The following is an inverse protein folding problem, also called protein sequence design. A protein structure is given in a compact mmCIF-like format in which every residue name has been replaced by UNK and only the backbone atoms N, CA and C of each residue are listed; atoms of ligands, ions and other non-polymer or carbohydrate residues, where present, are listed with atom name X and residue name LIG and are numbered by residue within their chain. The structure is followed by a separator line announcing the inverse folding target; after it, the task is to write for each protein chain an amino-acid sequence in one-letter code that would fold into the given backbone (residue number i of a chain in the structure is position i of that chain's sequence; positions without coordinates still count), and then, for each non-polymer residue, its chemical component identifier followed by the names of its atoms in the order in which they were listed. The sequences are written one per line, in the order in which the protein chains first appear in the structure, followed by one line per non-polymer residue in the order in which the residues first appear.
data_IF_024495850247
#
_entry.id   IF_024495850247
#
_cell.length_a   1.000
_cell.length_b   1.000
_cell.length_c   1.000
_cell.angle_alpha   90.00
_cell.angle_beta   90.00
_cell.angle_gamma   90.00
#
_symmetry.space_group_name_H-M   'P 1'
#
loop_
_entity.id
_entity.type
_entity.pdbx_description
1 polymer ?
#
# COMPACT_ATOMS: atom_id res chain seq x y z
N UNK A 1 12.18 0.65 -4.24
CA UNK A 1 11.47 0.80 -3.05
C UNK A 1 10.00 1.01 -3.12
N UNK A 2 9.47 0.58 -2.16
CA UNK A 2 7.38 1.03 -2.28
C UNK A 2 7.83 1.17 -1.02
N UNK A 3 6.84 2.57 -0.80
CA UNK A 3 6.77 3.02 0.81
C UNK A 3 5.54 3.57 0.58
N UNK A 4 4.99 3.63 2.00
CA UNK A 4 3.26 4.38 2.17
C UNK A 4 3.85 6.01 2.05
N UNK A 5 2.67 6.90 1.49
CA UNK A 5 3.28 7.81 2.04
C UNK A 5 2.75 8.53 3.18
N UNK A 6 1.51 8.08 3.72
CA UNK A 6 1.13 8.16 5.08
C UNK A 6 0.02 9.81 4.73
N UNK A 7 0.49 10.73 5.23
CA UNK A 7 0.11 11.74 5.80
C UNK A 7 0.91 13.08 5.17
N UNK A 8 2.02 12.57 4.88
CA UNK A 8 3.09 13.60 4.04
C UNK A 8 3.02 14.20 2.73
N UNK A 9 3.51 15.09 2.29
CA UNK A 9 3.17 15.39 0.58
C UNK A 9 4.94 14.68 0.42
N UNK A 10 4.75 14.03 -1.05
CA UNK A 10 5.80 13.09 -1.77
C UNK A 10 6.56 14.19 -1.53
N UNK A 11 7.04 15.56 -1.56
CA UNK A 11 8.66 15.95 -1.45
C UNK A 11 9.03 16.15 -0.26
N UNK A 12 8.03 16.42 0.88
CA UNK A 12 8.86 15.86 2.41
C UNK A 12 8.86 14.57 2.46
N UNK A 13 8.70 13.05 1.98
CA UNK A 13 9.11 11.78 2.02
C UNK A 13 10.14 11.54 1.28
N UNK A 14 10.18 12.23 -0.19
CA UNK A 14 11.28 11.94 -0.96
C UNK A 14 12.87 12.84 -0.16
N UNK A 15 12.38 14.15 0.48
CA UNK A 15 13.73 14.44 0.97
C UNK A 15 14.22 13.83 2.30
N UNK A 16 13.07 12.90 3.30
CA UNK A 16 13.66 11.75 4.11
C UNK A 16 14.02 11.26 3.51
N UNK A 17 13.68 10.04 2.25
CA UNK A 17 13.99 9.13 1.91
C UNK A 17 15.43 9.74 1.50
N UNK A 18 16.10 10.56 0.33
CA UNK A 18 17.28 11.06 -0.22
C UNK A 18 17.95 11.44 1.26
N UNK A 19 17.86 12.03 2.38
CA UNK A 19 18.37 12.14 3.29
C UNK A 19 19.10 11.22 3.70
N UNK A 20 18.19 10.17 4.32
CA UNK A 20 18.31 8.58 4.87
C UNK A 20 19.48 8.17 3.58
N UNK A 21 19.53 7.92 2.19
CA UNK A 21 20.24 7.34 1.21
C UNK A 21 21.26 7.55 1.53
N UNK A 22 21.82 9.31 0.95
CA UNK A 22 22.97 10.18 0.99
C UNK A 22 23.67 9.80 2.25
N UNK A 23 22.86 9.14 3.49
CA UNK A 23 24.23 9.39 5.07
C UNK A 23 25.08 7.92 4.79
N UNK A 24 24.56 7.38 4.06
CA UNK A 24 25.06 5.58 3.87
C UNK A 24 25.76 5.73 2.91
N UNK A 25 25.43 6.23 1.60
CA UNK A 25 26.07 5.97 0.20
C UNK A 25 26.23 7.72 0.18
N UNK A 26 27.82 8.51 0.66
CA UNK A 26 27.94 9.36 0.22
C UNK A 26 27.92 9.74 -1.07
N UNK A 27 28.13 9.58 -2.07
CA UNK A 27 28.66 9.75 -3.67
C UNK A 27 26.77 9.35 -4.08
N UNK A 28 25.73 9.22 -3.86
CA UNK A 28 24.17 9.06 -4.39
C UNK A 28 23.73 10.21 -4.61
N UNK A 29 23.64 10.14 -6.22
CA UNK A 29 22.65 11.70 -6.21
C UNK A 29 21.27 11.60 -5.53
N UNK A 30 20.83 13.01 -5.24
CA UNK A 30 20.19 13.22 -4.54
C UNK A 30 18.98 12.89 -5.11
N UNK A 31 17.84 11.70 -4.64
CA UNK A 31 16.74 11.56 -4.92
C UNK A 31 15.43 12.38 -5.24
N UNK A 32 15.30 12.79 -5.84
CA UNK A 32 14.03 14.10 -5.92
C UNK A 32 12.47 13.73 -7.29
N UNK A 33 12.21 12.13 -7.27
CA UNK A 33 11.17 11.89 -8.37
C UNK A 33 11.28 10.28 -7.96
N UNK A 34 9.79 10.04 -8.55
CA UNK A 34 9.38 8.51 -7.80
C UNK A 34 9.58 7.62 -9.37
N UNK A 35 9.44 8.15 -10.57
CA UNK A 35 9.73 7.53 -11.64
C UNK A 35 10.58 7.30 -12.25
N UNK A 36 11.86 7.10 -11.92
CA UNK A 36 13.73 7.06 -12.25
C UNK A 36 14.13 6.71 -11.45
N UNK A 37 15.66 5.52 -11.82
CA UNK A 37 16.45 5.34 -11.22
C UNK A 37 17.20 6.61 -11.02
N UNK A 38 18.33 6.20 -9.78
CA UNK A 38 19.31 7.23 -9.32
C UNK A 38 20.62 6.26 -9.04
N UNK A 39 21.39 6.66 -9.13
CA UNK A 39 22.89 5.98 -9.39
C UNK A 39 23.12 5.93 -7.56
N UNK A 40 23.50 5.14 -6.50
CA UNK A 40 23.62 5.21 -5.38
C UNK A 40 25.24 4.80 -5.46
N UNK A 41 25.75 4.40 -6.27
CA UNK A 41 27.35 3.71 -6.03
C UNK A 41 27.96 3.56 -7.83
N UNK A 42 28.82 4.07 -8.59
CA UNK A 42 29.18 3.88 -9.58
C UNK A 42 30.11 2.93 -9.71
N UNK A 43 30.72 2.70 -8.78
CA UNK A 43 32.01 1.05 -8.96
C UNK A 43 31.25 -0.10 -8.68
N UNK A 44 29.77 0.08 -7.94
CA UNK A 44 29.17 -1.32 -8.18
C UNK A 44 27.96 -0.96 -8.97
N UNK A 45 27.56 -0.20 -10.29
CA UNK A 45 26.75 0.42 -10.69
C UNK A 45 25.42 -0.17 -10.17
N UNK A 46 25.56 0.07 -8.84
CA UNK A 46 23.96 0.43 -8.17
C UNK A 46 22.86 1.08 -8.31
N UNK A 47 22.08 0.70 -8.77
CA UNK A 47 20.60 2.02 -8.87
C UNK A 47 19.79 1.87 -7.84
N UNK A 48 19.06 2.79 -7.67
CA UNK A 48 17.38 2.85 -6.38
C UNK A 48 16.97 3.74 -7.21
N UNK A 49 14.83 2.89 -7.45
CA UNK A 49 14.17 4.10 -7.54
C UNK A 49 13.00 3.66 -6.53
N UNK A 50 12.16 4.80 -6.02
CA UNK A 50 11.71 5.02 -5.00
C UNK A 50 9.99 5.20 -5.62
N UNK A 51 8.61 4.58 -4.70
CA UNK A 51 7.49 4.93 -5.46
C UNK A 51 6.94 5.30 -3.46
N UNK A 52 5.95 5.78 -4.06
CA UNK A 52 4.88 6.00 -2.56
C UNK A 52 3.27 5.30 -3.19
N UNK A 53 3.05 4.64 -2.50
CA UNK A 53 1.63 4.56 -2.70
C UNK A 53 0.48 5.65 -1.62
N UNK A 54 -0.40 5.58 -2.43
CA UNK A 54 -1.59 6.82 -2.29
C UNK A 54 -2.36 6.41 -3.21
N UNK A 55 -3.49 7.29 -2.51
CA UNK A 55 -5.20 7.70 -3.22
C UNK A 55 -5.20 9.04 -3.17
N UNK A 56 -5.26 9.81 -3.75
CA UNK A 56 -5.54 11.42 -4.40
C UNK A 56 -4.21 11.98 -2.81
N UNK A 57 -3.01 11.55 -3.28
CA UNK A 57 -1.93 12.30 -2.91
C UNK A 57 -1.66 11.83 -1.64
N UNK A 58 -2.42 11.12 -0.93
CA UNK A 58 -2.16 10.46 0.44
C UNK A 58 -2.53 9.16 0.74
N UNK A 59 -2.43 8.21 1.82
CA UNK A 59 -2.52 6.97 2.12
C UNK A 59 -1.35 5.91 2.17
N UNK A 60 -1.57 4.59 2.12
CA UNK A 60 -0.94 3.35 2.58
C UNK A 60 -1.52 1.96 1.68
N UNK A 61 -0.78 1.12 1.46
CA UNK A 61 -0.80 0.04 1.23
C UNK A 61 -2.32 -0.79 0.90
N UNK A 62 -2.69 -0.18 2.22
CA UNK A 62 -4.50 -0.73 3.02
C UNK A 62 -5.55 0.30 1.86
N UNK A 63 -5.06 1.62 1.51
CA UNK A 63 -6.05 2.44 1.24
C UNK A 63 -5.81 1.87 -0.45
N UNK A 64 -5.44 2.10 -0.93
CA UNK A 64 -4.58 1.34 -2.46
C UNK A 64 -5.36 -0.29 -2.53
N UNK A 65 -5.32 -1.53 -1.80
CA UNK A 65 -5.94 -2.18 -1.92
C UNK A 65 -7.52 -1.93 -1.62
N UNK A 66 -7.95 -0.92 -1.02
CA UNK A 66 -9.07 -1.16 -0.44
C UNK A 66 -10.20 -0.06 -2.31
N UNK A 67 -8.88 0.68 -2.72
CA UNK A 67 -9.36 1.31 -3.55
C UNK A 67 -9.84 0.38 -4.85
N UNK A 68 -8.71 -0.65 -5.09
CA UNK A 68 -8.39 -1.74 -6.13
C UNK A 68 -9.78 -2.61 -5.73
N UNK A 69 -10.72 -2.52 -4.60
CA UNK A 69 -11.48 -3.97 -4.30
C UNK A 69 -12.96 -4.01 -5.72
N UNK A 70 -12.88 -5.25 -6.01
CA UNK A 70 -13.89 -5.97 -7.55
C UNK A 70 -15.30 -6.35 -6.49
N UNK A 71 -15.23 -6.85 -5.36
CA UNK A 71 -16.42 -7.32 -4.54
C UNK A 71 -16.83 -6.39 -3.36
N UNK A 72 -18.27 -6.58 -3.50
CA UNK A 72 -18.99 -6.28 -2.04
C UNK A 72 -18.49 -6.68 -0.83
N UNK A 73 -18.55 -5.37 -0.08
CA UNK A 73 -17.46 -6.20 1.35
C UNK A 73 -18.41 -5.73 2.63
N UNK A 74 -19.28 -6.52 2.66
CA UNK A 74 -20.54 -6.15 3.88
C UNK A 74 -19.87 -6.42 4.84
N UNK A 75 -19.27 -6.61 5.02
CA UNK A 75 -18.47 -7.07 6.87
C UNK A 75 -17.17 -6.06 7.19
N UNK A 76 -16.37 -5.81 5.82
CA UNK A 76 -15.84 -4.68 5.80
C UNK A 76 -16.00 -3.31 6.41
N UNK A 77 -17.57 -3.62 5.45
CA UNK A 77 -18.03 -1.78 5.73
C UNK A 77 -18.72 -1.96 6.75
N UNK A 78 -18.75 -2.72 7.04
CA UNK A 78 -19.60 -2.61 8.93
C UNK A 78 -17.85 -1.99 9.91
N UNK A 79 -17.11 -2.68 9.41
CA UNK A 79 -15.92 -1.21 10.67
C UNK A 79 -16.20 0.01 10.66
N UNK A 80 -16.70 0.90 9.48
CA UNK A 80 -16.69 1.96 10.02
C UNK A 80 -18.34 1.85 10.15
N UNK A 81 -19.21 1.86 10.41
CA UNK A 81 -20.49 1.65 11.61
C UNK A 81 -19.61 1.28 12.83
N UNK A 82 -18.69 0.42 13.13
CA UNK A 82 -18.36 0.35 14.50
C UNK A 82 -17.59 1.63 14.82
N UNK A 83 -16.75 2.08 14.14
CA UNK A 83 -15.66 3.39 14.08
C UNK A 83 -17.00 4.45 14.37
N UNK A 84 -17.74 4.56 14.08
CA UNK A 84 -19.18 5.84 14.07
C UNK A 84 -19.45 5.48 15.67
N UNK A 85 -19.63 4.19 15.95
CA UNK A 85 -20.45 3.58 17.37
C UNK A 85 -19.50 4.27 18.54
N UNK A 86 -18.07 4.17 18.08
CA UNK A 86 -17.18 4.54 19.33
C UNK A 86 -17.00 6.31 19.18
N UNK A 87 -17.02 6.67 17.96
CA UNK A 87 -16.79 7.81 18.46
C UNK A 87 -18.30 8.80 18.89
N UNK A 88 -19.24 8.13 18.57
CA UNK A 88 -20.47 8.44 19.81
C UNK A 88 -19.87 7.84 21.07
N UNK A 89 -18.95 7.52 21.64
CA UNK A 89 -18.40 7.16 22.82
C UNK A 89 -17.46 8.15 22.98
N UNK A 90 -17.11 9.49 22.68
CA UNK A 90 -15.81 9.99 22.57
C UNK A 90 -14.60 8.97 22.44
N UNK A 91 -14.73 7.89 21.82
CA UNK A 91 -13.30 6.99 21.32
C UNK A 91 -13.01 7.05 20.06
N UNK A 92 -11.69 7.97 19.82
CA UNK A 92 -11.00 8.18 18.64
C UNK A 92 -10.39 7.02 18.26
N UNK A 93 -10.51 6.55 17.04
CA UNK A 93 -9.44 5.73 16.58
C UNK A 93 -9.00 6.24 15.06
N UNK A 94 -7.73 6.12 14.63
CA UNK A 94 -7.14 6.52 14.00
C UNK A 94 -7.37 6.12 12.39
N UNK A 95 -7.87 6.41 11.47
CA UNK A 95 -8.09 5.82 10.40
C UNK A 95 -7.03 4.87 9.65
N UNK A 96 -5.87 4.83 9.89
CA UNK A 96 -4.75 3.90 9.47
C UNK A 96 -4.95 2.46 10.33
N UNK A 97 -6.05 2.23 11.38
CA UNK A 97 -6.27 1.32 11.98
C UNK A 97 -7.34 1.01 11.56
N UNK A 98 -8.41 1.76 10.71
CA UNK A 98 -10.20 1.49 10.11
C UNK A 98 -9.62 0.81 9.06
N UNK A 99 -8.41 1.33 8.40
CA UNK A 99 -8.27 0.84 6.94
C UNK A 99 -7.66 -0.92 6.97
N UNK A 100 -7.12 -1.09 8.02
CA UNK A 100 -6.22 -2.19 8.18
C UNK A 100 -7.02 -3.21 8.56
N UNK A 101 -8.07 -2.85 9.63
CA UNK A 101 -9.10 -3.66 9.71
C UNK A 101 -10.32 -4.08 8.67
N UNK A 102 -10.96 -3.00 7.81
CA UNK A 102 -11.25 -3.19 6.69
C UNK A 102 -10.75 -3.89 6.16
N UNK A 103 -9.42 -3.91 5.83
CA UNK A 103 -8.33 -4.95 4.99
C UNK A 103 -8.53 -6.54 5.46
N UNK A 104 -8.43 -6.15 6.66
CA UNK A 104 -8.42 -7.75 7.34
C UNK A 104 -9.94 -8.51 7.63
N UNK A 105 -11.10 -7.54 7.30
CA UNK A 105 -12.39 -7.90 7.64
C UNK A 105 -13.03 -8.57 5.68
N UNK A 106 -12.54 -8.27 4.89
CA UNK A 106 -12.49 -7.93 3.72
C UNK A 106 -11.59 -9.41 3.09
N UNK A 107 -10.38 -9.58 3.66
CA UNK A 107 -9.66 -10.71 3.37
C UNK A 107 -9.89 -12.19 4.05
N UNK A 108 -10.82 -12.09 5.36
CA UNK A 108 -11.00 -13.22 6.09
C UNK A 108 -12.97 -13.24 5.99
N UNK A 109 -13.63 -12.61 5.64
CA UNK A 109 -15.49 -12.60 5.77
C UNK A 109 -15.65 -12.46 4.13
N UNK A 110 -15.21 -11.42 3.27
CA UNK A 110 -16.17 -11.34 2.62
C UNK A 110 -15.39 -12.31 1.18
N UNK A 111 -14.38 -11.88 1.00
CA UNK A 111 -13.54 -12.91 -0.08
C UNK A 111 -13.88 -14.51 0.07
N UNK A 112 -13.42 -15.15 1.23
CA UNK A 112 -12.81 -16.76 0.81
C UNK A 112 -14.22 -17.29 0.96
N UNK A 113 -14.00 -18.85 -0.07
CA UNK A 113 -15.24 -19.95 0.34
C UNK A 113 -15.14 -20.32 1.79
N UNK A 114 -16.31 -20.99 1.84
CA UNK A 114 -16.36 -22.04 3.09
C UNK A 114 -15.41 -22.64 3.01
N UNK A 115 -15.11 -23.40 2.42
CA UNK A 115 -14.09 -24.19 2.53
C UNK A 115 -12.30 -23.70 2.85
N UNK A 116 -12.41 -23.05 2.08
CA UNK A 116 -11.39 -21.09 2.43
C UNK A 116 -10.98 -20.93 4.31
N UNK A 117 -12.63 -20.78 4.34
CA UNK A 117 -12.49 -20.79 5.89
C UNK A 117 -12.53 -21.25 7.25
N UNK A 118 -12.46 -22.85 6.49
CA UNK A 118 -12.75 -23.93 7.66
C UNK A 118 -10.60 -24.21 7.59
N UNK A 119 -9.94 -23.35 6.53
CA UNK A 119 -8.62 -23.44 6.87
C UNK A 119 -8.14 -22.52 6.88
N UNK A 120 -8.89 -21.07 7.68
CA UNK A 120 -8.32 -19.79 7.62
C UNK A 120 -7.04 -19.56 7.84
N UNK A 121 -6.65 -19.97 8.36
CA UNK A 121 -4.28 -19.80 8.75
C UNK A 121 -3.82 -19.57 7.52
N UNK A 122 -4.44 -20.73 6.64
CA UNK A 122 -3.95 -20.92 5.09
C UNK A 122 -4.16 -19.54 4.32
N UNK A 123 -5.83 -19.71 3.94
CA UNK A 123 -6.13 -19.14 2.80
C UNK A 123 -6.52 -17.55 3.47
N UNK A 124 -7.31 -17.39 4.97
CA UNK A 124 -7.71 -16.23 4.86
C UNK A 124 -6.44 -15.28 5.38
N UNK A 125 -5.42 -15.02 4.64
CA UNK A 125 -4.68 -13.78 4.56
C UNK A 125 -4.32 -13.29 3.80
N UNK A 126 -3.34 -11.97 3.73
CA UNK A 126 -2.81 -11.18 3.03
C UNK A 126 -2.20 -12.14 1.02
N UNK A 127 -1.40 -12.88 1.68
CA UNK A 127 -0.34 -13.21 0.43
C UNK A 127 -1.43 -13.98 -0.32
N UNK A 128 -2.41 -15.01 0.33
CA UNK A 128 -3.31 -15.54 -0.75
C UNK A 128 -4.12 -14.83 -1.31
N UNK A 129 -4.89 -13.99 -0.88
CA UNK A 129 -5.59 -12.93 -1.25
C UNK A 129 -5.24 -12.00 -2.33
N UNK A 130 -3.76 -11.82 -2.32
CA UNK A 130 -3.70 -11.14 -3.40
C UNK A 130 -3.16 -12.24 -4.73
N UNK A 131 -3.40 -13.76 -4.40
CA UNK A 131 -3.29 -14.68 -5.34
C UNK A 131 -4.38 -14.73 -5.98
N UNK A 132 -5.39 -14.38 -5.55
CA UNK A 132 -6.85 -14.54 -6.11
C UNK A 132 -6.99 -12.90 -6.82
N UNK A 133 -7.16 -13.11 -7.95
CA UNK A 133 -6.94 -12.15 -9.61
C UNK A 133 -9.13 -12.10 -9.80
N UNK A 134 -9.44 -12.14 -9.33
CA UNK A 134 -11.26 -11.58 -8.86
C UNK A 134 -11.71 -11.29 -7.78
N UNK A 135 -10.67 -10.80 -6.77
CA UNK A 135 -11.13 -9.80 -5.73
C UNK A 135 -10.70 -8.65 -5.98
N UNK A 136 -9.82 -8.33 -6.86
CA UNK A 136 -8.51 -7.05 -6.93
C UNK A 136 -8.90 -6.88 -8.62
N UNK A 137 -8.96 -5.37 -8.52
CA UNK A 137 -9.01 -4.84 -10.29
C UNK A 137 -7.36 -4.31 -10.24
N UNK A 138 -6.81 -5.16 -10.87
CA UNK A 138 -5.30 -5.29 -10.75
C UNK A 138 -5.38 -4.30 -11.83
N UNK A 139 -6.17 -3.36 -13.00
CA UNK A 139 -6.09 -2.74 -14.39
C UNK A 139 -7.00 -1.41 -13.85
N UNK A 140 -6.92 -1.12 -12.30
CA UNK A 140 -7.25 0.28 -11.34
C UNK A 140 -6.50 0.95 -11.71
N UNK A 141 -6.69 2.30 -12.27
CA UNK A 141 -5.77 3.44 -12.63
C UNK A 141 -5.44 4.16 -11.68
N UNK A 142 -5.89 3.73 -10.31
CA UNK A 142 -4.89 4.14 -8.87
C UNK A 142 -3.40 3.42 -9.30
N UNK A 143 -3.25 1.90 -10.12
CA UNK A 143 -1.64 1.41 -9.69
C UNK A 143 -1.21 2.06 -11.08
N UNK A 144 -1.23 3.14 -12.17
CA UNK A 144 -0.88 3.06 -13.15
C UNK A 144 0.47 4.00 -12.64
N UNK A 145 0.49 4.41 -11.61
CA UNK A 145 1.98 5.39 -11.38
C UNK A 145 3.04 3.77 -11.14
N UNK A 146 2.25 3.16 -9.89
CA UNK A 146 3.28 1.77 -9.43
C UNK A 146 3.55 0.98 -10.43
N UNK A 147 2.80 0.68 -11.73
CA UNK A 147 3.10 -0.26 -12.74
C UNK A 147 3.93 1.45 -13.54
N UNK A 148 3.95 1.84 -14.12
CA UNK A 148 5.22 2.65 -14.54
C UNK A 148 6.32 2.52 -13.74
N UNK A 149 6.65 2.45 -12.15
CA UNK A 149 7.43 2.63 -11.49
C UNK A 149 8.49 1.26 -12.05
N UNK A 150 7.38 0.41 -12.04
CA UNK A 150 7.66 -1.10 -12.40
C UNK A 150 8.38 -1.52 -13.79
N UNK A 151 7.89 -0.67 -14.34
CA UNK A 151 8.92 -1.07 -16.06
C UNK A 151 10.00 -0.72 -15.81
N UNK A 152 10.59 0.32 -15.03
CA UNK A 152 12.09 0.64 -14.45
C UNK A 152 12.83 -0.16 -14.38
N UNK A 153 12.02 -1.30 -13.79
CA UNK A 153 13.04 -2.74 -13.74
C UNK A 153 13.09 -3.85 -14.50
N UNK A 154 11.96 -4.11 -15.37
CA UNK A 154 11.93 -4.79 -16.44
C UNK A 154 12.55 -4.60 -17.59
N UNK A 155 13.92 -5.53 -17.61
CA UNK A 155 14.72 -5.50 -18.38
C UNK A 155 13.87 -6.48 -19.44
#
# INVERSE_FOLDING_TARGET
MVLDLDEQTRQERLAVVSQCIQRVFREAVRIDDTQKLFQLNASTNTQIGCHFLHVNEQGELETVLREIKTQDSPHADCVEAWRSCLAQKNIDINRKKIDKLWIQNYIREDTPSQNEKRAAKKYCNLSHALTKKDIWNFEHEVLNELKEFLQLFAI
#
